data_IF_530001056481
#
_entry.id   IF_530001056481
#
_cell.length_a   1.000
_cell.length_b   1.000
_cell.length_c   1.000
_cell.angle_alpha   90.00
_cell.angle_beta   90.00
_cell.angle_gamma   90.00
#
_symmetry.space_group_name_H-M   'P 1'
#
loop_
_entity.id
_entity.type
_entity.pdbx_description
1 polymer ?
#
# COMPACT_ATOMS: atom_id res chain seq x y z
N UNK A 1 -13.65 -17.08 -10.38
CA UNK A 1 -12.33 -16.70 -10.98
C UNK A 1 -12.00 -15.67 -10.77
N UNK A 2 -11.06 -15.34 -10.27
CA UNK A 2 -10.09 -13.51 -10.40
C UNK A 2 -9.83 -13.40 -12.16
N UNK A 3 -10.32 -12.23 -12.32
CA UNK A 3 -10.02 -12.03 -13.25
C UNK A 3 -8.94 -10.58 -13.04
N UNK A 4 -8.15 -10.90 -13.90
CA UNK A 4 -6.66 -9.73 -14.23
C UNK A 4 -7.01 -9.53 -16.19
N UNK A 5 -6.13 -8.03 -16.23
CA UNK A 5 -5.90 -7.45 -16.78
C UNK A 5 -4.61 -7.07 -17.12
N UNK A 6 -3.98 -7.94 -18.45
CA UNK A 6 -2.48 -7.18 -18.84
C UNK A 6 -2.70 -6.38 -19.76
N UNK A 7 -2.13 -5.47 -19.89
CA UNK A 7 -1.62 -4.66 -20.81
C UNK A 7 0.14 -4.55 -21.27
N UNK A 8 0.29 -5.11 -22.15
CA UNK A 8 1.78 -5.64 -22.60
C UNK A 8 1.45 -5.53 -23.49
N UNK A 9 2.51 -4.53 -24.78
CA UNK A 9 2.63 -4.74 -25.71
C UNK A 9 3.42 -5.67 -27.01
N UNK A 10 3.94 -5.86 -26.42
CA UNK A 10 4.92 -7.67 -26.57
C UNK A 10 4.43 -8.94 -26.53
N UNK A 11 3.77 -9.21 -27.46
CA UNK A 11 2.54 -10.16 -28.02
C UNK A 11 3.51 -11.49 -27.33
N UNK A 12 4.72 -12.15 -27.19
CA UNK A 12 5.20 -13.39 -27.09
C UNK A 12 5.11 -13.56 -25.42
N UNK A 13 5.75 -12.24 -24.82
CA UNK A 13 6.01 -12.39 -23.37
C UNK A 13 3.89 -12.29 -23.11
N UNK A 14 3.57 -11.18 -23.69
CA UNK A 14 2.07 -11.68 -23.31
C UNK A 14 1.48 -12.84 -23.28
N UNK A 15 1.76 -13.72 -24.41
CA UNK A 15 1.01 -14.89 -24.31
C UNK A 15 1.48 -15.41 -23.45
N UNK A 16 3.18 -16.23 -22.91
CA UNK A 16 3.28 -16.51 -21.74
C UNK A 16 3.10 -16.06 -20.77
N UNK A 17 2.47 -15.13 -20.47
CA UNK A 17 1.91 -14.89 -19.17
C UNK A 17 0.45 -15.07 -19.02
N UNK A 18 -0.37 -14.80 -20.35
CA UNK A 18 -1.80 -15.13 -20.45
C UNK A 18 -1.75 -16.80 -19.82
N UNK A 19 -0.78 -17.33 -20.55
CA UNK A 19 -0.77 -19.59 -20.68
C UNK A 19 -0.72 -19.48 -19.58
N UNK A 20 0.24 -19.00 -18.68
CA UNK A 20 0.81 -19.44 -16.52
C UNK A 20 -0.27 -18.84 -15.82
N UNK A 21 -1.08 -17.71 -16.14
CA UNK A 21 -1.90 -17.32 -15.58
C UNK A 21 -3.69 -18.40 -15.27
N UNK A 22 -4.05 -18.66 -16.64
CA UNK A 22 -4.71 -19.66 -17.22
C UNK A 22 -4.45 -20.81 -16.94
N UNK A 23 -3.68 -21.51 -16.54
CA UNK A 23 -3.15 -22.60 -16.29
C UNK A 23 -3.88 -22.50 -14.08
N UNK A 24 -3.36 -21.48 -14.05
CA UNK A 24 -4.09 -21.30 -12.42
C UNK A 24 -5.35 -21.15 -12.11
N UNK A 25 -6.11 -20.75 -13.19
CA UNK A 25 -7.40 -20.90 -13.12
C UNK A 25 -7.87 -18.85 -13.02
N UNK A 26 -7.01 -18.40 -13.60
CA UNK A 26 -7.31 -17.05 -14.00
C UNK A 26 -7.98 -16.30 -15.02
N UNK A 27 -9.21 -15.65 -15.06
CA UNK A 27 -9.79 -15.20 -16.43
C UNK A 27 -8.32 -14.16 -16.70
N UNK A 28 -7.75 -13.81 -17.75
CA UNK A 28 -6.99 -13.16 -18.00
C UNK A 28 -7.72 -12.07 -19.38
N UNK A 29 -8.02 -10.90 -19.55
CA UNK A 29 -8.15 -9.86 -20.65
C UNK A 29 -6.63 -9.40 -20.62
N UNK A 30 -6.38 -9.25 -21.92
CA UNK A 30 -5.57 -8.86 -22.79
C UNK A 30 -5.58 -7.39 -23.82
N UNK A 31 -4.80 -6.20 -23.70
CA UNK A 31 -4.84 -5.41 -24.13
C UNK A 31 -2.89 -5.57 -24.58
N UNK A 32 -2.81 -4.75 -26.08
CA UNK A 32 -1.28 -4.35 -26.67
C UNK A 32 -0.68 -2.99 -26.69
N UNK A 33 -1.95 -2.10 -26.11
CA UNK A 33 -2.09 -0.40 -26.15
C UNK A 33 -2.88 -0.20 -24.92
N UNK A 34 -2.07 0.94 -24.02
CA UNK A 34 -2.43 1.83 -23.30
C UNK A 34 -3.37 2.61 -23.64
N UNK A 35 -3.90 2.66 -23.96
CA UNK A 35 -5.50 3.80 -24.16
C UNK A 35 -6.93 2.38 -24.72
N UNK A 36 -6.48 1.70 -24.90
CA UNK A 36 -7.36 0.61 -25.02
C UNK A 36 -7.28 0.01 -23.56
N UNK A 37 -6.09 -0.79 -23.37
CA UNK A 37 -5.91 -0.59 -21.56
C UNK A 37 -6.76 -0.17 -20.65
N UNK A 38 -6.89 0.91 -20.78
CA UNK A 38 -7.04 2.17 -19.65
C UNK A 38 -8.94 1.94 -20.05
N UNK A 39 -9.60 1.55 -21.07
CA UNK A 39 -10.63 1.80 -21.39
C UNK A 39 -11.42 0.34 -20.64
N UNK A 40 -10.50 -0.87 -21.15
CA UNK A 40 -10.79 -2.14 -20.35
C UNK A 40 -10.88 -2.36 -19.10
N UNK A 41 -10.13 -1.42 -18.00
CA UNK A 41 -10.01 -1.37 -16.82
C UNK A 41 -11.07 -0.68 -16.24
N UNK A 42 -11.30 0.34 -16.91
CA UNK A 42 -12.88 1.07 -16.62
C UNK A 42 -13.98 0.11 -16.98
N UNK A 43 -13.63 -0.03 -17.57
CA UNK A 43 -15.57 -1.77 -18.14
C UNK A 43 -15.53 -2.85 -17.30
N UNK A 44 -14.14 -3.13 -17.42
CA UNK A 44 -14.12 -4.74 -16.62
C UNK A 44 -14.13 -4.94 -15.41
N UNK A 45 -13.36 -3.75 -14.85
CA UNK A 45 -13.22 -3.78 -13.30
C UNK A 45 -12.43 -5.18 -12.98
N UNK A 46 -11.01 -5.91 -13.57
CA UNK A 46 -10.63 -6.43 -12.94
C UNK A 46 -10.03 -6.34 -11.56
N UNK A 47 -9.89 -7.35 -10.68
CA UNK A 47 -9.22 -8.40 -9.39
C UNK A 47 -8.05 -7.44 -9.39
N UNK A 48 -7.23 -7.87 -10.52
CA UNK A 48 -5.72 -7.64 -10.58
C UNK A 48 -5.15 -6.91 -12.08
N UNK A 49 -4.31 -5.81 -12.03
CA UNK A 49 -3.71 -5.50 -13.29
C UNK A 49 -2.56 -6.18 -13.23
N UNK A 50 -1.56 -6.04 -14.49
CA UNK A 50 -0.27 -6.01 -14.95
C UNK A 50 0.05 -5.12 -16.08
N UNK A 51 0.58 -4.02 -15.89
CA UNK A 51 0.59 -3.22 -16.95
C UNK A 51 2.15 -2.90 -17.10
N UNK A 52 2.84 -3.17 -18.19
CA UNK A 52 4.06 -3.08 -19.13
C UNK A 52 3.97 -1.05 -18.91
N UNK A 53 5.21 -0.37 -18.81
CA UNK A 53 5.64 1.14 -18.46
C UNK A 53 5.56 1.59 -19.99
N UNK A 54 6.29 0.52 -20.73
CA UNK A 54 6.41 1.33 -22.40
C UNK A 54 5.29 0.41 -23.24
N UNK A 55 4.33 1.47 -23.17
CA UNK A 55 3.23 0.80 -23.81
C UNK A 55 2.91 1.84 -25.50
N UNK A 56 2.37 1.27 -26.74
CA UNK A 56 2.06 2.17 -27.07
C UNK A 56 0.75 3.15 -26.53
N UNK A 57 0.70 4.31 -27.21
CA UNK A 57 -0.69 4.81 -26.97
C UNK A 57 -0.88 5.72 -26.14
N UNK A 58 -0.05 5.19 -24.83
CA UNK A 58 -0.45 5.67 -23.24
C UNK A 58 0.67 5.36 -22.94
N UNK A 59 1.74 5.53 -22.24
CA UNK A 59 2.57 4.97 -21.11
C UNK A 59 1.65 4.94 -19.84
N UNK A 60 2.31 3.35 -19.41
CA UNK A 60 1.53 2.37 -18.45
C UNK A 60 1.16 3.26 -16.86
N UNK A 61 2.58 4.18 -16.46
CA UNK A 61 2.20 4.72 -15.48
C UNK A 61 1.17 6.00 -15.32
N UNK A 62 1.31 6.82 -16.78
CA UNK A 62 -0.14 7.36 -16.99
C UNK A 62 -1.15 6.86 -16.73
N UNK A 63 -1.23 5.52 -17.67
CA UNK A 63 -2.56 4.48 -17.32
C UNK A 63 -3.32 4.51 -16.33
N UNK A 64 -2.07 3.95 -15.39
CA UNK A 64 -2.43 4.05 -13.96
C UNK A 64 -2.78 5.32 -12.95
N UNK A 65 -1.93 6.42 -13.23
CA UNK A 65 -2.62 7.73 -12.72
C UNK A 65 -4.19 7.86 -13.06
N UNK A 66 -4.38 7.70 -14.62
CA UNK A 66 -5.63 8.05 -15.18
C UNK A 66 -6.52 7.44 -13.76
N UNK A 67 -6.40 5.91 -13.98
CA UNK A 67 -7.37 5.17 -13.11
C UNK A 67 -7.30 5.35 -11.60
N UNK A 68 -6.25 6.16 -10.97
CA UNK A 68 -6.34 6.46 -9.68
C UNK A 68 -6.99 8.04 -9.63
N UNK A 69 -6.98 8.92 -10.30
CA UNK A 69 -8.04 10.19 -10.66
C UNK A 69 -9.43 9.51 -10.71
N UNK A 70 -9.75 8.67 -11.16
CA UNK A 70 -10.97 8.02 -11.38
C UNK A 70 -11.54 7.36 -10.26
N UNK A 71 -10.88 7.13 -9.02
CA UNK A 71 -10.64 6.33 -8.27
C UNK A 71 -10.74 4.79 -8.31
N UNK A 72 -10.47 4.27 -9.34
CA UNK A 72 -9.80 3.08 -9.35
C UNK A 72 -8.96 2.36 -8.73
N UNK A 73 -9.36 1.32 -7.45
CA UNK A 73 -8.72 1.08 -6.91
C UNK A 73 -7.81 -0.60 -7.11
N UNK A 74 -8.40 -0.94 -8.45
CA UNK A 74 -7.64 -2.11 -9.00
C UNK A 74 -6.36 -2.10 -8.82
N UNK A 75 -5.39 -3.13 -7.72
CA UNK A 75 -3.83 -3.55 -7.60
C UNK A 75 -3.64 -3.80 -9.26
N UNK A 76 -2.06 -2.87 -9.23
CA UNK A 76 -1.25 -3.01 -10.39
C UNK A 76 -0.27 -3.76 -9.76
N UNK A 77 0.02 -4.61 -10.80
CA UNK A 77 1.87 -4.81 -11.32
C UNK A 77 2.24 -4.26 -11.93
N UNK A 78 3.47 -3.32 -11.87
CA UNK A 78 3.91 -2.78 -12.78
C UNK A 78 5.25 -3.25 -13.34
N UNK A 79 4.99 -3.68 -15.28
CA UNK A 79 6.64 -4.47 -15.79
C UNK A 79 7.34 -2.97 -15.81
N UNK A 80 8.63 -3.17 -15.74
CA UNK A 80 9.59 -2.25 -16.20
C UNK A 80 10.82 -2.52 -16.82
N UNK A 81 11.08 -2.20 -17.67
CA UNK A 81 12.93 -2.63 -18.05
C UNK A 81 13.78 -1.72 -17.14
N UNK A 82 15.20 -2.81 -17.14
CA UNK A 82 15.98 -2.13 -16.16
C UNK A 82 16.56 -0.89 -16.16
N UNK A 83 16.46 -0.16 -15.30
CA UNK A 83 17.02 1.13 -14.57
C UNK A 83 16.96 1.29 -13.33
N UNK A 84 16.41 2.96 -13.10
CA UNK A 84 16.62 3.84 -11.98
C UNK A 84 15.67 3.03 -10.94
N UNK A 85 16.35 3.14 -9.74
CA UNK A 85 15.72 3.49 -8.55
C UNK A 85 14.88 4.58 -7.97
N UNK A 86 14.90 5.68 -9.15
CA UNK A 86 13.91 6.84 -9.02
C UNK A 86 12.67 6.03 -9.80
N UNK A 87 12.81 5.29 -10.84
CA UNK A 87 11.72 4.90 -11.98
C UNK A 87 10.73 3.95 -10.83
N UNK A 88 11.08 3.13 -9.95
CA UNK A 88 10.18 2.51 -8.63
C UNK A 88 9.56 3.50 -7.84
N UNK A 89 10.56 4.38 -7.19
CA UNK A 89 10.08 5.15 -6.05
C UNK A 89 8.83 6.10 -7.11
N UNK A 90 8.95 6.64 -8.28
CA UNK A 90 8.23 7.77 -9.24
C UNK A 90 6.81 6.50 -9.54
N UNK A 91 6.87 5.06 -9.72
CA UNK A 91 5.67 4.69 -9.90
C UNK A 91 5.09 4.39 -8.57
N UNK A 92 5.89 3.93 -7.55
CA UNK A 92 4.62 3.88 -6.38
C UNK A 92 4.18 4.79 -5.72
N UNK A 93 4.82 6.15 -6.44
CA UNK A 93 4.47 7.63 -6.19
C UNK A 93 3.01 7.45 -6.87
N UNK A 94 3.12 7.07 -8.17
CA UNK A 94 1.80 7.26 -9.15
C UNK A 94 0.87 6.40 -8.84
N UNK A 95 0.63 5.44 -7.89
CA UNK A 95 -0.01 4.59 -7.46
C UNK A 95 -0.07 2.88 -8.27
N UNK A 96 1.29 2.75 -8.50
CA UNK A 96 1.26 1.29 -8.64
C UNK A 96 1.53 0.44 -7.12
N UNK A 97 1.08 -0.26 -6.89
CA UNK A 97 1.15 -1.50 -6.39
C UNK A 97 2.29 -2.34 -5.60
N UNK A 98 3.11 -2.83 -6.83
CA UNK A 98 3.99 -3.59 -7.26
C UNK A 98 4.71 -3.40 -8.43
N UNK A 99 6.13 -4.18 -8.42
CA UNK A 99 7.13 -3.40 -9.58
C UNK A 99 7.78 -4.62 -9.74
N UNK A 100 7.85 -5.01 -10.62
CA UNK A 100 8.80 -6.58 -11.30
C UNK A 100 9.60 -5.69 -12.58
N UNK A 101 11.15 -6.07 -12.70
CA UNK A 101 11.58 -5.49 -13.38
C UNK A 101 12.07 -6.84 -14.51
N UNK A 102 12.40 -6.04 -15.76
CA UNK A 102 12.59 -6.91 -17.16
C UNK A 102 14.18 -7.14 -17.37
N UNK A 103 14.32 -8.39 -17.06
CA UNK A 103 13.83 -9.63 -17.21
C UNK A 103 13.58 -10.19 -16.31
N UNK A 104 12.35 -10.84 -16.40
CA UNK A 104 11.41 -11.57 -14.83
C UNK A 104 11.46 -12.83 -14.89
N UNK A 105 11.43 -13.70 -14.26
CA UNK A 105 11.04 -15.48 -13.76
C UNK A 105 9.26 -15.36 -13.60
N UNK A 106 8.53 -16.13 -14.86
CA UNK A 106 7.39 -16.14 -14.99
C UNK A 106 6.94 -16.63 -13.71
N UNK A 107 7.76 -17.02 -12.79
CA UNK A 107 6.81 -18.03 -11.31
C UNK A 107 7.19 -16.81 -10.24
N UNK A 108 8.12 -15.61 -10.72
CA UNK A 108 8.00 -14.42 -9.69
C UNK A 108 6.74 -13.60 -9.99
N UNK A 109 6.56 -13.58 -11.77
CA UNK A 109 5.22 -12.49 -11.83
C UNK A 109 4.20 -13.40 -10.96
N UNK A 110 3.92 -14.55 -11.00
CA UNK A 110 2.84 -14.77 -10.94
C UNK A 110 2.72 -14.98 -8.91
N UNK A 111 3.49 -15.04 -8.75
CA UNK A 111 3.64 -15.28 -6.88
C UNK A 111 3.46 -13.72 -6.48
N UNK A 112 3.79 -12.52 -7.21
CA UNK A 112 3.30 -11.26 -6.97
C UNK A 112 1.87 -10.66 -7.26
N UNK A 113 1.41 -11.20 -8.10
CA UNK A 113 0.03 -11.06 -8.76
C UNK A 113 -1.03 -12.19 -7.80
N UNK A 114 -0.47 -13.41 -7.25
CA UNK A 114 -1.39 -13.86 -6.08
C UNK A 114 -1.68 -13.06 -5.26
N UNK A 115 -0.74 -12.33 -4.79
CA UNK A 115 -0.33 -11.57 -3.57
C UNK A 115 -0.86 -10.53 -3.46
N UNK A 116 -1.11 -9.77 -4.50
CA UNK A 116 -1.70 -8.60 -4.97
C UNK A 116 -3.47 -8.93 -4.71
N UNK A 117 -3.82 -10.22 -5.25
CA UNK A 117 -5.30 -10.63 -4.76
C UNK A 117 -5.37 -11.68 -3.65
N UNK A 118 -4.38 -11.65 -3.25
CA UNK A 118 -4.67 -11.98 -1.40
C UNK A 118 -5.16 -11.12 -1.06
N UNK A 119 -4.79 -9.73 -0.84
CA UNK A 119 -5.20 -8.21 -0.66
C UNK A 119 -6.85 -8.12 -0.87
N UNK A 120 -7.55 -8.59 0.08
CA UNK A 120 -8.97 -8.42 -0.59
C UNK A 120 -9.79 -6.94 -1.59
N UNK A 121 -10.01 -7.12 -2.42
CA UNK A 121 -10.10 -6.04 -3.35
C UNK A 121 -11.02 -4.93 -2.30
N UNK A 122 -12.09 -5.03 -0.95
CA UNK A 122 -12.39 -4.47 0.08
C UNK A 122 -11.99 -3.55 1.07
N UNK A 123 -10.24 -3.97 1.28
CA UNK A 123 -9.80 -3.38 2.21
C UNK A 123 -8.60 -2.79 1.71
N UNK A 124 -7.97 -2.19 0.75
CA UNK A 124 -7.50 -0.93 1.64
C UNK A 124 -8.29 0.20 1.81
N UNK A 125 -8.09 -0.08 3.05
CA UNK A 125 -8.86 1.10 3.92
C UNK A 125 -7.39 1.79 4.06
N UNK A 126 -7.79 3.04 2.66
CA UNK A 126 -6.86 3.83 2.63
C UNK A 126 -6.70 4.65 4.20
N UNK A 127 -8.01 4.59 4.61
CA UNK A 127 -7.98 5.24 6.02
C UNK A 127 -8.39 3.81 6.86
N UNK A 128 -7.16 4.26 7.83
CA UNK A 128 -7.34 3.34 9.14
C UNK A 128 -8.01 3.44 10.21
N UNK A 129 -8.99 2.72 10.79
CA UNK A 129 -9.83 3.09 11.86
C UNK A 129 -9.72 2.37 13.26
N UNK A 130 -9.73 2.87 14.02
CA UNK A 130 -9.25 2.64 15.59
C UNK A 130 -10.32 3.08 16.70
N UNK A 131 -11.63 2.59 16.89
CA UNK A 131 -12.49 3.54 17.70
C UNK A 131 -12.46 5.07 17.01
N UNK A 132 -12.79 6.06 17.76
CA UNK A 132 -12.85 7.26 17.12
C UNK A 132 -11.59 7.81 16.49
N UNK A 133 -10.74 7.21 16.14
CA UNK A 133 -9.30 7.50 15.63
C UNK A 133 -9.81 7.08 13.64
N UNK A 134 -9.49 8.19 12.85
CA UNK A 134 -9.14 7.56 11.68
C UNK A 134 -7.97 8.53 10.83
N UNK A 135 -7.36 7.61 9.98
CA UNK A 135 -5.70 7.87 9.37
C UNK A 135 -5.96 7.54 8.14
N UNK A 136 -5.99 8.67 7.65
CA UNK A 136 -6.07 8.63 5.48
C UNK A 136 -4.34 8.22 5.56
N UNK A 137 -4.60 7.26 4.98
CA UNK A 137 -2.55 7.23 4.36
C UNK A 137 -2.49 7.92 2.92
N UNK A 138 -3.56 7.84 2.14
CA UNK A 138 -3.28 8.75 0.85
C UNK A 138 -3.12 10.06 1.16
N UNK A 139 -3.82 10.85 1.90
CA UNK A 139 -4.13 12.34 2.39
C UNK A 139 -3.20 12.52 3.45
N UNK A 140 -2.45 11.29 4.00
CA UNK A 140 -1.70 11.83 5.01
C UNK A 140 -1.87 12.67 6.44
N UNK A 141 -3.46 12.48 6.46
CA UNK A 141 -4.54 13.38 7.15
C UNK A 141 -4.91 11.80 8.75
N UNK A 142 -4.96 12.62 9.81
CA UNK A 142 -5.36 11.94 10.82
C UNK A 142 -6.45 12.69 11.68
N UNK A 143 -7.59 11.75 12.02
CA UNK A 143 -8.63 12.62 12.74
C UNK A 143 -9.29 11.61 14.15
N UNK A 144 -9.69 12.29 15.28
CA UNK A 144 -10.59 11.96 16.15
C UNK A 144 -11.88 12.26 16.50
N UNK A 145 -12.35 11.54 16.23
CA UNK A 145 -14.16 12.20 15.47
C UNK A 145 -14.01 13.44 14.40
N UNK A 146 -14.43 14.64 15.02
CA UNK A 146 -14.31 15.97 14.24
C UNK A 146 -12.95 16.25 14.34
N UNK A 147 -12.12 16.47 15.43
CA UNK A 147 -10.94 16.84 15.28
C UNK A 147 -9.71 16.24 14.70
N UNK A 148 -9.76 17.28 13.77
CA UNK A 148 -8.08 16.84 13.28
C UNK A 148 -6.49 16.75 14.09
N UNK A 149 -6.31 16.09 13.87
CA UNK A 149 -4.69 15.80 14.47
C UNK A 149 -3.61 16.10 13.81
N UNK A 150 -2.99 17.21 13.65
CA UNK A 150 -1.91 17.60 13.23
C UNK A 150 -0.29 16.55 13.38
N UNK A 151 -0.07 16.22 12.82
CA UNK A 151 0.98 15.01 13.13
C UNK A 151 2.53 15.17 12.23
N UNK A 152 3.58 14.93 12.78
CA UNK A 152 4.74 15.00 11.71
C UNK A 152 4.63 13.73 11.72
N UNK A 153 5.46 13.56 9.99
CA UNK A 153 5.64 12.43 9.24
C UNK A 153 6.55 11.11 10.19
N UNK A 154 7.10 11.36 11.01
CA UNK A 154 7.47 9.89 11.90
C UNK A 154 6.27 9.90 13.04
N UNK A 155 5.45 10.77 13.35
CA UNK A 155 4.14 10.88 14.54
C UNK A 155 3.15 10.13 13.51
N UNK A 156 2.87 10.75 12.54
CA UNK A 156 2.33 9.45 11.55
C UNK A 156 2.24 7.85 11.22
N UNK A 157 3.69 7.87 11.05
CA UNK A 157 4.37 6.55 10.87
C UNK A 157 3.86 5.91 12.15
N UNK A 158 3.98 6.47 13.04
CA UNK A 158 4.37 5.74 14.67
C UNK A 158 2.36 5.35 14.61
N UNK A 159 1.85 6.23 14.82
CA UNK A 159 -0.01 5.84 14.60
C UNK A 159 -0.22 5.06 13.73
N UNK A 160 0.08 4.79 12.48
CA UNK A 160 0.18 3.95 11.28
C UNK A 160 0.19 2.60 11.89
N UNK A 161 1.83 2.46 11.93
CA UNK A 161 2.27 0.97 12.82
C UNK A 161 1.14 0.69 14.04
N UNK A 162 0.95 1.71 15.39
CA UNK A 162 0.29 0.90 16.17
C UNK A 162 -1.55 0.66 15.78
N UNK A 163 -1.89 1.60 15.06
CA UNK A 163 -3.51 1.36 14.47
C UNK A 163 -3.67 0.19 13.60
N UNK A 164 -2.53 -0.41 12.73
CA UNK A 164 -2.38 -1.55 12.45
C UNK A 164 -2.44 -2.80 13.10
N UNK A 165 -2.00 -2.40 14.55
CA UNK A 165 -2.03 -3.66 15.72
C UNK A 165 -2.91 -3.12 16.99
N UNK A 166 -3.65 -2.66 16.46
CA UNK A 166 -4.32 -2.16 17.51
C UNK A 166 -4.55 -3.23 18.49
N UNK A 167 -5.17 -2.97 20.43
CA UNK A 167 -4.72 -3.78 21.34
C UNK A 167 -3.72 -5.12 21.73
N UNK A 168 -2.66 -4.18 20.53
CA UNK A 168 -1.88 -5.56 21.07
C UNK A 168 -0.25 -4.61 21.51
N UNK A 169 0.68 -5.45 22.42
CA UNK A 169 1.44 -4.86 23.42
C UNK A 169 2.67 -4.38 21.69
N UNK A 170 3.07 -3.29 21.91
CA UNK A 170 4.22 -2.82 20.91
C UNK A 170 5.39 -2.36 21.74
N UNK A 171 6.65 -3.36 21.48
CA UNK A 171 7.73 -3.08 22.23
C UNK A 171 8.47 -1.88 21.61
N UNK A 172 9.56 -1.65 22.58
CA UNK A 172 10.12 -0.33 21.74
C UNK A 172 10.98 -0.99 21.03
N UNK A 173 11.80 -2.06 21.17
CA UNK A 173 12.53 -2.80 19.66
C UNK A 173 11.55 -2.63 18.43
N UNK A 174 10.72 -3.19 18.43
CA UNK A 174 9.74 -3.09 17.73
C UNK A 174 9.54 -1.78 17.08
N UNK A 175 9.08 -1.13 17.97
CA UNK A 175 8.67 0.51 16.89
C UNK A 175 9.82 1.21 16.27
N UNK A 176 11.30 1.16 17.10
CA UNK A 176 12.44 1.30 16.28
C UNK A 176 12.76 0.79 14.98
N UNK A 177 12.54 -0.41 15.14
CA UNK A 177 12.81 -1.37 13.70
C UNK A 177 11.87 -1.09 12.70
N UNK A 178 10.44 -1.01 13.05
CA UNK A 178 9.47 -0.63 12.04
C UNK A 178 8.92 0.85 11.57
N UNK A 179 9.41 1.89 12.55
CA UNK A 179 8.84 3.36 12.16
C UNK A 179 10.45 4.26 11.99
N UNK A 180 11.76 3.76 12.65
CA UNK A 180 12.69 4.15 12.25
C UNK A 180 14.00 3.20 11.73
N UNK A 181 13.74 2.07 11.14
CA UNK A 181 14.67 1.24 10.63
C UNK A 181 15.93 1.06 11.09
N UNK A 182 15.43 0.96 12.54
CA UNK A 182 16.74 0.73 13.37
C UNK A 182 17.17 -0.90 14.11
N UNK A 183 17.73 -1.20 13.37
CA UNK A 183 18.14 -3.37 13.74
C UNK A 183 18.86 -3.24 15.08
N UNK A 184 19.50 -1.99 16.16
CA UNK A 184 19.37 -2.48 17.53
C UNK A 184 18.77 -1.01 18.46
N UNK A 185 18.59 -1.00 19.72
CA UNK A 185 18.28 -0.21 20.54
C UNK A 185 19.11 0.50 20.45
N UNK A 186 19.09 1.92 20.50
CA UNK A 186 20.19 2.81 21.05
C UNK A 186 19.63 3.22 22.33
N UNK A 187 20.94 3.38 23.17
CA UNK A 187 20.78 4.15 24.28
C UNK A 187 20.38 5.22 24.45
N UNK A 188 18.99 5.60 23.76
CA UNK A 188 18.22 6.92 23.71
C UNK A 188 16.41 6.67 24.02
N UNK A 189 15.98 7.62 24.75
CA UNK A 189 14.57 7.58 25.04
C UNK A 189 13.55 8.54 23.30
N UNK A 190 14.10 8.11 22.23
CA UNK A 190 13.54 8.62 21.25
C UNK A 190 12.12 8.41 21.06
N UNK A 191 11.96 6.69 21.04
CA UNK A 191 10.56 6.35 21.44
C UNK A 191 9.55 7.19 22.32
N UNK A 192 10.07 7.08 23.20
CA UNK A 192 9.25 7.66 24.22
C UNK A 192 9.22 9.16 24.21
N UNK A 193 9.99 9.78 23.79
CA UNK A 193 10.25 11.23 22.88
C UNK A 193 8.62 11.16 22.26
N UNK A 194 8.95 10.62 21.15
CA UNK A 194 8.02 10.90 19.52
C UNK A 194 6.60 10.00 20.59
N UNK A 195 6.42 9.19 21.16
CA UNK A 195 5.24 8.53 21.98
C UNK A 195 4.37 9.62 22.48
N UNK A 196 5.54 10.58 23.80
CA UNK A 196 5.04 11.33 24.41
C UNK A 196 4.20 12.65 23.58
N UNK A 197 4.96 12.95 22.35
CA UNK A 197 4.10 13.96 21.63
C UNK A 197 3.27 13.29 20.83
N UNK A 198 3.16 12.29 20.21
CA UNK A 198 1.49 11.39 19.75
C UNK A 198 1.01 11.24 20.64
N UNK A 199 1.09 11.05 21.64
CA UNK A 199 -0.33 10.96 22.74
C UNK A 199 -1.07 11.92 23.63
N UNK A 200 -0.02 13.43 23.72
CA UNK A 200 -0.61 14.51 23.76
C UNK A 200 -1.36 15.13 22.49
N UNK A 201 -0.90 15.07 21.24
CA UNK A 201 -1.50 15.45 19.72
C UNK A 201 -3.22 14.19 19.82
N UNK A 202 -2.96 12.90 20.21
CA UNK A 202 -3.92 11.99 19.99
C UNK A 202 -5.11 11.86 21.81
N UNK A 203 -4.81 12.06 22.19
CA UNK A 203 -5.66 12.10 23.29
C UNK A 203 -5.30 13.62 24.10
N UNK A 204 -6.49 14.16 23.57
CA UNK A 204 -7.10 15.64 23.61
C UNK A 204 -7.55 15.54 24.90
N UNK A 205 -7.73 17.29 25.89
CA UNK A 205 -8.49 17.50 26.80
C UNK A 205 -9.09 17.09 26.95
N UNK A 206 -9.96 15.60 28.08
CA UNK A 206 -11.03 16.03 28.33
C UNK A 206 -11.71 14.72 27.27
N UNK A 207 -10.53 13.73 26.58
CA UNK A 207 -11.07 12.77 25.79
C UNK A 207 -9.94 11.09 26.32
N UNK A 208 -10.64 10.00 26.43
CA UNK A 208 -10.30 9.04 27.05
C UNK A 208 -9.19 8.59 26.52
N UNK A 209 -8.30 8.25 27.11
CA UNK A 209 -6.68 8.01 26.54
C UNK A 209 -6.98 6.56 26.02
N UNK A 210 -5.84 6.89 24.28
CA UNK A 210 -6.22 5.61 23.50
C UNK A 210 -4.62 4.84 24.04
N UNK A 211 -3.95 6.09 24.04
CA UNK A 211 -2.62 5.15 23.89
C UNK A 211 -1.53 4.90 25.44
N UNK A 212 -1.90 3.62 25.82
CA UNK A 212 -1.47 3.12 27.03
C UNK A 212 -0.19 3.09 26.93
N UNK A 213 0.70 3.53 28.19
CA UNK A 213 1.94 3.12 28.37
C UNK A 213 1.71 1.85 28.98
N UNK A 214 2.44 0.78 28.97
CA UNK A 214 2.78 -0.37 29.84
C UNK A 214 4.11 -0.66 30.48
N UNK A 215 3.90 -0.18 31.77
CA UNK A 215 5.64 0.08 32.33
C UNK A 215 6.47 -0.84 31.91
N UNK A 216 7.52 -0.81 31.95
CA UNK A 216 8.84 -2.03 31.30
C UNK A 216 8.45 -2.93 30.41
N UNK A 217 7.59 -2.58 29.57
CA UNK A 217 6.83 -3.41 28.21
C UNK A 217 6.98 -3.12 26.60
N UNK A 218 5.95 -1.64 26.63
CA UNK A 218 6.10 -0.99 25.63
C UNK A 218 5.02 0.13 25.66
N UNK A 219 3.87 -0.18 24.82
CA UNK A 219 2.78 0.67 24.20
C UNK A 219 1.44 -0.15 23.95
N UNK A 220 0.41 0.30 23.74
CA UNK A 220 -0.99 -0.64 23.66
C UNK A 220 -1.61 0.86 22.90
N UNK A 221 -2.29 0.93 21.69
CA UNK A 221 -3.38 1.74 21.28
C UNK A 221 -4.52 0.73 21.91
N UNK A 222 -5.64 1.41 22.89
CA UNK A 222 -6.77 0.82 22.74
C UNK A 222 -7.74 0.99 21.66
N UNK A 223 -8.61 0.81 21.57
CA UNK A 223 -10.08 0.67 20.50
C UNK A 223 -11.00 1.16 21.10
N UNK A 224 -11.52 0.01 22.39
CA UNK A 224 -12.62 0.44 23.23
C UNK A 224 -12.11 0.97 24.84
N UNK A 225 -13.21 1.55 25.82
CA UNK A 225 -12.93 1.25 27.14
C UNK A 225 -11.94 0.03 28.18
#
# INVERSE_FOLDING_TARGET
MAKVLLIEDDSETAEEIRAELADRGFEVEWSADGIEGLDKARSSRPDAMIVDRLLPGMDGLTVVEALRKDQVRTPVLVLSALGAVDDRVRGLRMGGDDYLTKPFAIVELIARVEALLRRPAESRETTLRAGPLELDLIERTAKRGDRVIDLLPREFRLLEYMMQRSDQLLTRAMLLEEVWNYKFVPATNLVDVHMGRLRHKVDGPGETPMIHNVRGAGFILRTGP
#
